data_IF_717601819752
#
_entry.id   IF_717601819752
#
_cell.length_a   1.000
_cell.length_b   1.000
_cell.length_c   1.000
_cell.angle_alpha   90.00
_cell.angle_beta   90.00
_cell.angle_gamma   90.00
#
_symmetry.space_group_name_H-M   'P 1'
#
loop_
_entity.id
_entity.type
_entity.pdbx_description
1 polymer ?
#
# COMPACT_ATOMS: atom_id res chain seq x y z
N UNK A 1 2.81 -26.95 26.51
CA UNK A 1 1.80 -26.29 27.31
C UNK A 1 2.26 -24.96 26.57
N UNK A 2 1.23 -24.49 25.80
CA UNK A 2 1.33 -23.10 24.95
C UNK A 2 1.06 -22.21 25.29
N UNK A 3 1.80 -21.18 26.50
CA UNK A 3 1.33 -20.11 27.04
C UNK A 3 0.35 -19.02 26.06
N UNK A 4 -0.57 -18.64 27.36
CA UNK A 4 -1.36 -17.94 26.96
C UNK A 4 -1.24 -17.02 25.88
N UNK A 5 -1.71 -16.12 24.52
CA UNK A 5 -1.12 -14.73 23.88
C UNK A 5 -0.54 -13.72 25.12
N UNK A 6 -2.03 -13.53 25.56
CA UNK A 6 -1.31 -12.73 26.94
C UNK A 6 0.27 -13.01 27.34
N UNK A 7 0.94 -13.92 28.30
CA UNK A 7 1.50 -14.24 28.85
C UNK A 7 2.72 -13.97 27.64
N UNK A 8 2.78 -13.79 26.13
CA UNK A 8 3.81 -13.89 25.55
C UNK A 8 3.20 -12.33 25.04
N UNK A 9 2.41 -11.69 25.20
CA UNK A 9 2.58 -9.95 24.84
C UNK A 9 3.52 -9.39 26.23
N UNK A 10 3.22 -9.67 27.84
CA UNK A 10 3.60 -9.75 29.00
C UNK A 10 5.46 -9.95 28.81
N UNK A 11 5.91 -10.89 28.28
CA UNK A 11 7.41 -10.93 27.99
C UNK A 11 7.83 -10.55 27.10
N UNK A 12 7.23 -10.09 25.97
CA UNK A 12 7.75 -9.30 25.34
C UNK A 12 7.93 -7.54 25.60
N UNK A 13 7.43 -7.22 26.22
CA UNK A 13 7.21 -5.83 27.41
C UNK A 13 6.92 -4.90 26.63
N UNK A 14 5.46 -4.98 25.31
CA UNK A 14 4.94 -4.68 24.53
C UNK A 14 5.38 -4.54 23.35
N UNK A 15 6.67 -4.97 23.02
CA UNK A 15 7.65 -5.19 21.81
C UNK A 15 7.23 -5.96 20.35
N UNK A 16 6.20 -5.27 19.99
CA UNK A 16 5.70 -6.38 18.71
C UNK A 16 6.38 -7.21 18.12
N UNK A 17 7.69 -8.08 18.52
CA UNK A 17 8.97 -7.77 17.50
C UNK A 17 8.53 -9.07 16.37
N UNK A 18 7.43 -10.13 16.59
CA UNK A 18 7.14 -10.85 15.79
C UNK A 18 6.68 -10.01 14.35
N UNK A 19 5.38 -9.15 14.59
CA UNK A 19 5.10 -8.17 13.37
C UNK A 19 6.38 -7.13 12.61
N UNK A 20 7.42 -7.23 13.67
CA UNK A 20 8.19 -6.21 12.86
C UNK A 20 9.07 -6.45 11.92
N UNK A 21 9.66 -8.49 12.11
CA UNK A 21 10.33 -9.37 11.13
C UNK A 21 9.30 -9.67 10.14
N UNK A 22 8.34 -9.66 10.37
CA UNK A 22 7.25 -9.86 9.56
C UNK A 22 7.48 -8.71 8.54
N UNK A 23 7.47 -7.24 8.75
CA UNK A 23 7.27 -6.49 8.07
C UNK A 23 8.47 -6.41 7.42
N UNK A 24 9.26 -6.48 7.72
CA UNK A 24 11.03 -6.82 7.61
C UNK A 24 10.95 -7.37 6.42
N UNK A 25 10.39 -8.98 6.52
CA UNK A 25 10.31 -10.14 5.42
C UNK A 25 10.04 -9.51 3.85
N UNK A 26 8.88 -9.42 4.15
CA UNK A 26 7.54 -8.35 3.15
C UNK A 26 8.14 -7.36 2.62
N UNK A 27 9.05 -6.31 3.26
CA UNK A 27 9.23 -5.32 2.80
C UNK A 27 10.38 -5.96 1.80
N UNK A 28 11.58 -6.81 2.20
CA UNK A 28 13.13 -7.41 1.57
C UNK A 28 11.98 -8.15 -0.01
N UNK A 29 10.89 -8.75 0.13
CA UNK A 29 10.19 -9.75 -0.75
C UNK A 29 9.78 -8.56 -1.92
N UNK A 30 9.13 -7.39 -1.40
CA UNK A 30 8.98 -6.90 -2.53
C UNK A 30 10.06 -5.57 -3.27
N UNK A 31 11.15 -5.60 -2.30
CA UNK A 31 12.25 -4.83 -2.97
C UNK A 31 13.05 -6.05 -4.05
N UNK A 32 13.07 -7.18 -3.38
CA UNK A 32 13.55 -8.21 -4.56
C UNK A 32 12.61 -8.56 -5.89
N UNK A 33 11.38 -8.42 -5.61
CA UNK A 33 10.41 -8.36 -6.63
C UNK A 33 11.09 -7.34 -7.86
N UNK A 34 10.58 -5.84 -7.12
CA UNK A 34 11.15 -4.96 -7.99
C UNK A 34 12.15 -4.98 -8.95
N UNK A 35 13.53 -5.12 -8.14
CA UNK A 35 14.37 -4.42 -8.63
C UNK A 35 14.30 -5.96 -9.99
N UNK A 36 13.91 -6.88 -9.68
CA UNK A 36 13.51 -8.25 -10.99
C UNK A 36 13.04 -7.92 -11.64
N UNK A 37 11.71 -7.35 -11.49
CA UNK A 37 10.85 -6.78 -13.23
C UNK A 37 11.36 -5.57 -13.47
N UNK A 38 12.09 -4.57 -12.76
CA UNK A 38 13.05 -3.36 -13.29
C UNK A 38 14.20 -3.91 -14.33
N UNK A 39 15.00 -4.92 -14.06
CA UNK A 39 15.84 -4.97 -14.68
C UNK A 39 15.62 -6.46 -15.23
N UNK A 40 14.61 -6.95 -15.54
CA UNK A 40 14.32 -8.52 -16.53
C UNK A 40 12.50 -8.00 -16.97
N UNK A 41 12.18 -7.03 -17.64
CA UNK A 41 11.25 -6.85 -17.97
C UNK A 41 9.96 -7.62 -18.75
N UNK A 42 10.79 -8.27 -19.66
CA UNK A 42 9.86 -9.08 -20.38
C UNK A 42 9.89 -10.45 -19.40
N UNK A 43 11.11 -11.05 -18.91
CA UNK A 43 11.15 -12.24 -17.88
C UNK A 43 10.35 -12.26 -16.86
N UNK A 44 10.25 -11.18 -15.87
CA UNK A 44 9.53 -10.77 -15.07
C UNK A 44 7.85 -11.29 -15.05
N UNK A 45 7.10 -10.54 -16.12
CA UNK A 45 5.79 -11.11 -17.08
C UNK A 45 5.93 -12.38 -16.89
N UNK A 46 6.80 -13.40 -17.46
CA UNK A 46 6.25 -14.87 -17.45
C UNK A 46 6.52 -15.60 -15.93
N UNK A 47 7.64 -15.22 -15.08
CA UNK A 47 7.94 -15.68 -14.06
C UNK A 47 7.35 -14.99 -12.84
N UNK A 48 6.38 -14.14 -12.86
CA UNK A 48 5.76 -13.71 -11.79
C UNK A 48 4.00 -13.61 -12.09
N UNK A 49 3.80 -13.48 -13.16
CA UNK A 49 2.23 -13.42 -13.85
C UNK A 49 2.02 -14.24 -14.64
N UNK A 50 2.97 -15.08 -15.11
CA UNK A 50 2.52 -16.10 -15.73
C UNK A 50 3.07 -17.64 -15.17
N UNK A 51 3.42 -17.65 -14.43
CA UNK A 51 4.57 -18.56 -14.62
C UNK A 51 4.05 -19.56 -12.20
N UNK A 52 5.03 -19.99 -12.40
CA UNK A 52 4.95 -21.07 -11.36
C UNK A 52 4.44 -20.06 -9.33
N UNK A 53 5.57 -18.61 -9.75
CA UNK A 53 5.53 -17.85 -8.65
C UNK A 53 4.51 -16.85 -8.62
N UNK A 54 3.44 -17.08 -9.24
CA UNK A 54 2.31 -16.01 -9.53
C UNK A 54 1.51 -15.89 -8.41
N UNK A 55 1.07 -16.87 -7.47
CA UNK A 55 0.66 -16.56 -6.10
C UNK A 55 1.13 -15.93 -4.89
N UNK A 56 2.75 -16.77 -5.01
CA UNK A 56 3.72 -15.94 -4.48
C UNK A 56 3.91 -14.34 -4.34
N UNK A 57 3.74 -13.85 -5.54
CA UNK A 57 4.41 -12.01 -6.21
C UNK A 57 2.98 -11.70 -5.66
N UNK A 58 1.98 -12.42 -6.19
CA UNK A 58 0.36 -11.85 -6.18
C UNK A 58 -0.13 -11.92 -4.55
N UNK A 59 0.54 -12.25 -3.56
CA UNK A 59 0.26 -12.38 -2.02
C UNK A 59 0.61 -11.31 -1.52
N UNK A 60 2.04 -10.99 -1.43
CA UNK A 60 3.33 -10.36 -1.04
C UNK A 60 2.24 -8.84 -0.47
N UNK A 61 2.04 -8.51 -1.46
CA UNK A 61 1.12 -6.71 -1.31
C UNK A 61 -0.49 -6.86 -0.76
N UNK A 62 -0.66 -8.12 -0.74
CA UNK A 62 -2.22 -7.99 0.21
C UNK A 62 -1.77 -8.63 1.38
N UNK A 63 -0.54 -9.45 1.78
CA UNK A 63 -0.34 -9.77 2.99
C UNK A 63 -0.08 -8.67 4.28
N UNK A 64 1.10 -7.35 3.12
CA UNK A 64 1.65 -6.36 3.80
C UNK A 64 0.47 -5.63 4.50
N UNK A 65 -0.72 -5.30 3.23
CA UNK A 65 -1.78 -4.70 3.26
C UNK A 65 -2.29 -4.78 4.51
N UNK A 66 -2.42 -6.51 4.43
CA UNK A 66 -3.34 -6.68 5.57
C UNK A 66 -3.01 -7.04 7.06
N UNK A 67 -1.67 -6.86 7.28
CA UNK A 67 -0.62 -7.15 8.78
C UNK A 67 -1.03 -5.11 8.47
N UNK A 68 -0.94 -4.68 7.73
CA UNK A 68 -0.99 -3.26 7.85
C UNK A 68 -2.25 -2.97 8.64
N UNK A 69 -3.40 -3.22 8.10
CA UNK A 69 -4.69 -2.95 8.85
C UNK A 69 -4.94 -3.49 10.22
N UNK A 70 -4.68 -4.61 10.37
CA UNK A 70 -4.02 -5.51 11.96
C UNK A 70 -3.77 -3.79 13.18
N UNK A 71 -2.70 -3.76 12.24
CA UNK A 71 -1.54 -2.96 13.78
C UNK A 71 -2.05 -1.19 13.70
N UNK A 72 -2.86 -1.22 12.18
CA UNK A 72 -3.55 0.47 12.66
C UNK A 72 -4.74 0.11 13.03
N UNK A 73 -5.83 -0.89 12.66
CA UNK A 73 -6.73 -1.26 13.82
C UNK A 73 -6.18 -0.93 15.20
N UNK A 74 -5.27 -1.58 15.79
CA UNK A 74 -5.18 -1.48 16.74
C UNK A 74 -4.40 -0.23 17.83
N UNK A 75 -3.53 0.52 16.70
CA UNK A 75 -3.14 1.84 16.79
C UNK A 75 -4.86 2.91 17.04
N UNK A 76 -5.73 2.64 16.36
CA UNK A 76 -6.99 3.43 16.00
C UNK A 76 -7.27 3.13 17.68
N UNK A 77 -7.69 2.21 18.52
CA UNK A 77 -8.16 1.58 19.82
C UNK A 77 -7.24 2.40 20.85
N UNK A 78 -6.26 2.90 20.70
CA UNK A 78 -5.47 3.50 21.58
C UNK A 78 -4.88 5.07 21.55
N UNK A 79 -6.14 5.93 20.35
CA UNK A 79 -5.43 7.11 20.05
C UNK A 79 -6.97 7.56 20.09
N UNK A 80 -6.72 8.79 19.96
CA UNK A 80 -8.40 10.00 19.39
C UNK A 80 -7.79 9.81 18.30
N UNK A 81 -8.90 10.25 17.39
CA UNK A 81 -9.30 10.38 15.95
C UNK A 81 -8.52 11.20 15.22
N UNK A 82 -8.28 12.36 16.03
CA UNK A 82 -7.04 13.64 15.32
C UNK A 82 -5.84 13.19 15.69
N UNK A 83 -5.50 12.50 16.55
CA UNK A 83 -3.94 12.01 16.76
C UNK A 83 -3.80 10.83 16.17
N UNK A 84 -4.64 9.95 15.79
CA UNK A 84 -4.54 8.55 14.47
C UNK A 84 -4.62 9.25 13.41
N UNK A 85 -5.31 10.39 13.06
CA UNK A 85 -4.85 11.23 11.04
C UNK A 85 -3.33 11.54 11.14
N UNK A 86 -3.29 12.50 12.36
CA UNK A 86 -1.79 12.70 12.57
C UNK A 86 -0.78 11.67 12.38
N UNK A 87 -1.13 10.70 13.27
CA UNK A 87 0.04 9.84 12.91
C UNK A 87 0.31 9.47 11.68
N UNK A 88 -0.59 8.75 11.16
CA UNK A 88 -0.47 8.64 9.30
C UNK A 88 -0.35 9.89 8.71
N UNK A 89 -0.47 10.82 8.52
CA UNK A 89 0.19 12.15 8.11
C UNK A 89 1.84 11.95 8.02
N UNK A 90 2.12 12.16 9.37
CA UNK A 90 3.78 12.32 10.18
C UNK A 90 4.55 11.12 9.35
N UNK A 91 3.95 9.73 8.92
CA UNK A 91 3.95 8.52 8.79
C UNK A 91 4.57 8.74 7.01
N UNK A 92 3.14 9.34 5.69
CA UNK A 92 3.82 9.56 5.10
C UNK A 92 4.29 10.25 4.28
N UNK A 93 3.74 11.30 4.58
CA UNK A 93 4.24 13.05 4.19
C UNK A 93 5.81 13.22 4.40
N UNK A 94 6.61 12.94 5.18
CA UNK A 94 8.31 12.93 5.38
C UNK A 94 8.31 12.11 4.42
N UNK A 95 8.02 10.97 4.26
CA UNK A 95 8.41 10.03 3.36
C UNK A 95 8.42 10.11 1.95
N UNK A 96 7.43 10.67 1.70
CA UNK A 96 7.21 11.28 0.23
C UNK A 96 7.60 12.46 -0.61
N UNK A 97 7.74 13.59 0.87
CA UNK A 97 8.56 14.80 0.37
C UNK A 97 10.21 14.38 -0.16
N UNK A 98 10.60 13.77 0.80
CA UNK A 98 11.48 13.30 0.18
C UNK A 98 12.42 12.60 -0.67
N UNK A 99 11.42 11.68 -0.84
CA UNK A 99 11.34 10.43 -1.82
C UNK A 99 11.20 11.97 -3.14
N UNK A 100 10.18 12.44 -3.06
CA UNK A 100 9.65 13.14 -4.40
C UNK A 100 10.64 14.50 -4.46
N UNK A 101 11.18 14.72 -3.61
CA UNK A 101 12.41 16.15 -3.94
C UNK A 101 14.07 15.59 -4.38
N UNK A 102 14.20 13.92 -4.28
CA UNK A 102 15.37 13.15 -4.24
C UNK A 102 14.91 12.92 -6.21
N UNK A 103 13.85 12.31 -5.86
CA UNK A 103 13.85 12.39 -7.54
C UNK A 103 14.19 13.56 -8.27
N UNK A 104 12.99 14.60 -7.79
CA UNK A 104 12.45 15.68 -9.09
C UNK A 104 14.19 16.54 -9.78
N UNK A 105 14.87 16.68 -7.97
CA UNK A 105 15.77 17.68 -8.00
C UNK A 105 17.39 16.28 -8.57
N UNK A 106 17.11 15.18 -8.14
CA UNK A 106 18.42 14.79 -8.88
C UNK A 106 18.48 13.97 -9.94
N UNK A 107 17.59 12.87 -9.72
CA UNK A 107 17.49 11.97 -10.81
C UNK A 107 17.00 12.76 -11.97
N UNK A 108 15.96 13.52 -11.84
CA UNK A 108 15.71 14.69 -13.02
C UNK A 108 16.37 14.98 -13.91
N UNK A 109 17.56 15.75 -12.87
CA UNK A 109 18.71 16.61 -13.44
C UNK A 109 19.21 15.71 -13.72
N UNK A 110 20.05 14.81 -13.37
CA UNK A 110 20.75 13.71 -14.02
C UNK A 110 20.36 13.07 -15.37
N UNK A 111 19.35 12.52 -15.43
CA UNK A 111 18.26 12.16 -16.06
C UNK A 111 17.52 12.81 -17.91
N UNK A 112 17.55 13.74 -17.30
CA UNK A 112 16.76 15.01 -18.35
C UNK A 112 17.75 14.94 -19.69
N UNK A 113 17.32 14.51 -21.00
CA UNK A 113 17.36 15.23 -22.13
C UNK A 113 17.09 16.33 -22.46
N UNK A 114 16.69 17.30 -22.04
CA UNK A 114 16.13 18.66 -22.20
C UNK A 114 16.85 19.66 -21.41
N UNK A 115 17.26 20.93 -21.63
CA UNK A 115 18.16 22.11 -21.05
C UNK A 115 17.14 22.24 -19.65
N UNK A 116 17.67 22.41 -18.94
CA UNK A 116 17.77 22.94 -17.05
C UNK A 116 16.53 23.85 -17.22
N UNK A 117 16.87 25.19 -18.14
CA UNK A 117 15.97 25.83 -18.07
C UNK A 117 14.60 25.51 -18.49
N UNK A 118 14.29 24.56 -19.59
CA UNK A 118 13.09 23.76 -19.91
C UNK A 118 12.54 23.04 -19.08
N UNK A 119 13.47 21.91 -18.40
CA UNK A 119 13.14 21.35 -17.49
C UNK A 119 12.67 22.10 -15.74
N UNK A 120 12.75 22.93 -15.26
CA UNK A 120 12.61 23.49 -14.34
C UNK A 120 11.33 24.62 -14.91
N UNK A 121 10.95 24.82 -15.86
CA UNK A 121 9.86 26.08 -16.49
C UNK A 121 8.85 24.83 -16.69
N UNK A 122 9.70 23.57 -16.73
CA UNK A 122 8.14 22.88 -17.23
C UNK A 122 6.51 22.65 -16.30
N UNK A 123 5.33 22.93 -16.62
CA UNK A 123 4.51 22.05 -15.37
C UNK A 123 4.18 20.83 -15.14
N UNK A 124 4.58 19.90 -15.80
CA UNK A 124 4.76 19.04 -15.21
C UNK A 124 6.24 18.33 -14.29
N UNK A 125 6.92 19.41 -14.19
CA UNK A 125 8.05 19.01 -12.62
C UNK A 125 7.71 19.79 -11.62
N UNK A 126 6.59 20.82 -11.78
CA UNK A 126 5.82 21.00 -10.50
C UNK A 126 4.51 20.19 -10.48
N UNK A 127 4.18 19.99 -10.99
CA UNK A 127 2.83 19.34 -10.69
C UNK A 127 3.41 17.23 -10.10
N UNK A 128 4.67 17.20 -10.61
CA UNK A 128 5.48 15.97 -9.61
C UNK A 128 5.80 16.05 -8.54
N UNK A 129 5.13 17.36 -8.16
CA UNK A 129 5.38 17.86 -6.67
C UNK A 129 4.10 17.39 -5.57
N UNK A 130 3.25 17.42 -6.37
CA UNK A 130 1.69 16.72 -5.88
C UNK A 130 1.79 15.48 -5.56
N UNK A 131 2.85 14.85 -5.79
CA UNK A 131 3.29 13.42 -5.05
C UNK A 131 3.12 13.51 -3.47
N UNK A 132 3.39 14.56 -3.04
CA UNK A 132 3.75 14.74 -1.58
C UNK A 132 2.45 14.53 -0.93
N UNK A 133 1.20 15.20 -1.45
CA UNK A 133 0.06 14.62 -0.95
C UNK A 133 -0.74 13.81 -1.18
N UNK A 134 -0.56 13.01 -1.83
CA UNK A 134 -0.83 11.69 -2.71
C UNK A 134 -1.17 12.13 -3.56
N UNK A 135 -1.20 13.18 -4.72
CA UNK A 135 -1.83 12.76 -6.08
C UNK A 135 -0.54 12.62 -6.89
N UNK A 136 -0.94 11.00 -7.62
CA UNK A 136 0.53 10.55 -8.03
C UNK A 136 0.83 10.74 -9.35
N UNK A 137 1.98 11.11 -9.94
CA UNK A 137 2.57 11.33 -10.93
C UNK A 137 3.75 10.67 -11.10
N UNK A 138 3.64 10.15 -12.69
CA UNK A 138 5.02 9.06 -12.71
C UNK A 138 5.46 9.41 -13.47
N UNK A 139 6.15 10.80 -14.25
CA UNK A 139 6.73 11.13 -15.17
C UNK A 139 7.08 12.69 -14.70
N UNK A 140 8.53 12.60 -14.98
CA UNK A 140 8.91 13.96 -15.23
C UNK A 140 9.84 14.48 -16.67
N UNK A 141 9.51 16.28 -16.80
CA UNK A 141 10.22 16.02 -18.25
C UNK A 141 11.38 16.07 -18.77
N UNK A 142 11.19 15.39 -19.97
CA UNK A 142 12.45 14.47 -20.72
C UNK A 142 13.09 13.90 -19.92
N UNK A 143 12.58 12.95 -18.99
CA UNK A 143 13.11 11.79 -18.52
C UNK A 143 13.00 10.69 -19.27
N UNK A 144 13.88 9.41 -19.37
CA UNK A 144 13.36 8.27 -20.01
C UNK A 144 12.22 7.89 -20.71
N UNK A 145 12.16 8.76 -21.56
CA UNK A 145 11.18 9.25 -22.83
C UNK A 145 9.66 9.49 -22.69
N UNK A 146 9.80 9.34 -21.08
CA UNK A 146 8.22 10.04 -20.71
C UNK A 146 7.32 8.54 -19.87
N UNK A 147 8.61 7.63 -19.92
CA UNK A 147 8.35 6.19 -18.75
C UNK A 147 8.26 6.44 -17.53
N UNK A 148 7.73 5.84 -16.84
CA UNK A 148 7.20 5.59 -14.96
C UNK A 148 9.15 5.51 -14.08
N UNK A 149 8.56 7.02 -14.24
CA UNK A 149 10.29 6.84 -13.03
C UNK A 149 10.20 6.16 -11.60
N UNK A 150 9.28 6.63 -11.05
CA UNK A 150 8.38 5.70 -9.69
C UNK A 150 7.04 5.10 -9.86
N UNK A 151 7.73 3.42 -10.53
CA UNK A 151 6.04 2.89 -10.51
C UNK A 151 5.44 2.43 -9.19
N UNK A 152 6.10 2.65 -7.84
CA UNK A 152 5.71 2.09 -6.53
C UNK A 152 4.79 2.84 -5.75
N UNK A 153 5.09 4.37 -6.22
CA UNK A 153 3.71 5.25 -5.95
C UNK A 153 2.45 4.93 -6.26
N UNK A 154 1.62 3.71 -7.13
CA UNK A 154 0.41 2.95 -7.41
C UNK A 154 -0.02 2.36 -5.96
N UNK A 155 0.91 2.32 -5.03
CA UNK A 155 0.33 1.82 -3.63
C UNK A 155 -0.07 2.78 -2.53
N UNK A 156 0.39 4.32 -2.72
CA UNK A 156 -0.06 5.03 -1.91
C UNK A 156 -1.45 5.86 -1.81
N UNK A 157 -2.13 5.45 -2.94
CA UNK A 157 -3.19 6.23 -2.99
C UNK A 157 -4.22 5.16 -2.18
N UNK A 158 -3.92 3.95 -2.39
CA UNK A 158 -4.59 2.43 -1.57
C UNK A 158 -4.55 2.74 -0.31
N UNK A 159 -3.04 2.89 0.14
CA UNK A 159 -2.89 3.17 1.17
C UNK A 159 -4.04 4.24 2.32
N UNK A 160 -3.69 5.34 1.84
CA UNK A 160 -4.58 6.57 2.16
C UNK A 160 -5.96 6.29 2.22
N UNK A 161 -7.31 6.06 1.55
CA UNK A 161 -7.89 4.97 0.88
C UNK A 161 -8.04 4.25 2.08
N UNK A 162 -7.22 3.63 2.43
CA UNK A 162 -7.75 2.10 3.58
C UNK A 162 -7.18 2.85 5.46
N UNK A 163 -6.91 4.55 4.99
CA UNK A 163 -6.71 4.68 6.15
C UNK A 163 -7.90 5.60 6.86
N UNK A 164 -8.72 6.43 5.46
CA UNK A 164 -9.50 7.17 5.40
C UNK A 164 -10.71 6.62 5.71
N UNK A 165 -10.95 5.13 4.98
CA UNK A 165 -12.03 4.12 5.34
C UNK A 165 -12.25 3.87 6.66
N UNK A 166 -11.09 3.56 7.30
CA UNK A 166 -10.65 3.51 8.35
C UNK A 166 -11.65 4.20 9.53
N UNK A 167 -10.85 5.26 8.93
CA UNK A 167 -11.39 6.25 9.94
C UNK A 167 -13.37 6.58 9.84
N UNK A 168 -13.55 6.82 9.03
CA UNK A 168 -15.08 6.90 8.78
C UNK A 168 -15.91 5.53 9.27
N UNK A 169 -15.32 4.52 9.31
CA UNK A 169 -16.13 3.42 9.57
C UNK A 169 -15.67 3.64 11.13
N UNK A 170 -14.95 4.03 11.72
CA UNK A 170 -14.78 4.18 13.15
C UNK A 170 -15.80 5.30 13.73
N UNK A 171 -16.05 6.32 12.66
CA UNK A 171 -17.01 7.55 13.33
C UNK A 171 -18.18 7.04 12.90
N UNK A 172 -18.70 6.34 12.20
CA UNK A 172 -19.92 5.49 12.11
C UNK A 172 -19.84 4.46 13.05
N UNK A 173 -19.30 4.10 13.44
CA UNK A 173 -19.40 3.04 14.59
C UNK A 173 -19.98 1.33 14.50
N UNK A 174 -18.86 1.73 12.92
CA UNK A 174 -18.93 0.11 12.69
C UNK A 174 -18.01 -0.77 13.35
N UNK A 175 -16.68 -0.72 13.46
CA UNK A 175 -15.94 -1.12 14.05
C UNK A 175 -16.22 -1.07 15.59
N UNK A 176 -17.27 -1.02 15.97
CA UNK A 176 -17.73 -1.61 17.25
C UNK A 176 -18.85 -2.74 17.16
N UNK A 177 -18.97 -2.69 15.66
CA UNK A 177 -20.08 -4.03 15.45
C UNK A 177 -19.29 -4.72 14.55
N UNK A 178 -18.48 -5.69 15.07
CA UNK A 178 -17.64 -6.53 14.27
C UNK A 178 -18.15 -7.57 13.39
N UNK A 179 -19.73 -8.05 13.30
CA UNK A 179 -20.67 -9.19 12.36
C UNK A 179 -20.45 -8.30 11.79
N UNK A 180 -21.91 -6.77 12.01
CA UNK A 180 -21.92 -5.96 10.28
C UNK A 180 -20.77 -5.62 9.89
N UNK A 181 -19.67 -5.39 10.75
CA UNK A 181 -18.00 -4.94 9.44
C UNK A 181 -18.01 -6.27 8.75
N UNK A 182 -17.57 -7.64 9.09
CA UNK A 182 -17.63 -8.63 8.29
C UNK A 182 -18.37 -8.88 7.56
N UNK A 183 -20.04 -9.12 7.92
CA UNK A 183 -20.45 -8.93 6.47
C UNK A 183 -20.98 -8.22 5.15
N UNK A 184 -20.53 -6.43 5.80
CA UNK A 184 -20.48 -5.51 4.31
C UNK A 184 -19.48 -6.01 3.28
N UNK A 185 -17.93 -6.46 4.55
CA UNK A 185 -16.86 -6.55 3.69
C UNK A 185 -16.89 -8.03 3.14
N UNK A 186 -17.63 -9.21 3.59
CA UNK A 186 -17.91 -10.26 2.55
C UNK A 186 -18.70 -9.90 0.86
N UNK A 187 -19.83 -9.35 1.74
CA UNK A 187 -20.66 -8.40 0.29
C UNK A 187 -20.42 -7.96 -0.32
N UNK A 188 -19.12 -6.64 0.45
CA UNK A 188 -18.41 -6.03 -0.81
C UNK A 188 -16.97 -6.49 -1.95
N UNK A 189 -17.12 -7.78 -1.63
CA UNK A 189 -16.16 -9.07 -2.09
C UNK A 189 -16.73 -9.63 -2.99
N UNK A 190 -17.73 -9.88 -2.62
CA UNK A 190 -18.90 -10.64 -3.57
C UNK A 190 -19.38 -9.88 -4.76
N UNK A 191 -19.68 -8.77 -4.40
CA UNK A 191 -20.45 -7.50 -5.69
C UNK A 191 -19.03 -7.49 -6.29
N UNK A 192 -17.91 -6.77 -5.55
CA UNK A 192 -16.69 -6.97 -6.92
C UNK A 192 -16.08 -8.10 -7.62
N UNK A 193 -16.39 -9.26 -7.01
CA UNK A 193 -15.89 -10.61 -7.84
C UNK A 193 -16.81 -10.56 -9.22
N UNK A 194 -18.43 -10.29 -8.48
CA UNK A 194 -19.07 -10.31 -9.40
C UNK A 194 -19.09 -9.61 -10.85
N UNK A 195 -18.96 -8.31 -10.33
CA UNK A 195 -19.09 -6.91 -10.77
C UNK A 195 -17.56 -7.28 -12.54
N UNK A 196 -16.47 -8.12 -11.55
CA UNK A 196 -15.27 -8.44 -12.78
C UNK A 196 -15.73 -9.31 -13.36
N UNK A 197 -16.62 -10.51 -13.73
CA UNK A 197 -17.03 -11.51 -14.47
C UNK A 197 -18.00 -10.87 -15.17
N UNK A 198 -18.75 -10.36 -14.65
CA UNK A 198 -19.64 -9.47 -15.50
C UNK A 198 -19.51 -8.42 -16.59
N UNK A 199 -18.21 -7.58 -16.13
CA UNK A 199 -17.82 -6.64 -17.21
C UNK A 199 -16.43 -7.41 -18.03
N UNK A 200 -16.84 -8.55 -18.28
CA UNK A 200 -15.99 -9.75 -19.38
C UNK A 200 -14.92 -9.43 -18.94
N UNK A 201 -14.36 -9.30 -18.32
CA UNK A 201 -12.63 -9.48 -17.31
C UNK A 201 -12.44 -10.66 -16.95
N UNK A 202 -12.44 -11.33 -18.16
CA UNK A 202 -11.92 -12.99 -17.76
C UNK A 202 -10.44 -13.35 -17.33
N UNK A 203 -9.83 -11.79 -16.76
CA UNK A 203 -8.44 -12.68 -16.23
C UNK A 203 -9.01 -12.16 -14.22
N UNK A 204 -8.59 -13.33 -13.66
CA UNK A 204 -8.91 -13.35 -12.27
C UNK A 204 -7.87 -12.32 -11.52
N UNK A 205 -7.22 -11.59 -12.39
CA UNK A 205 -6.02 -11.44 -12.64
C UNK A 205 -5.35 -10.15 -13.37
N UNK A 206 -6.10 -9.50 -13.74
CA UNK A 206 -5.65 -8.21 -14.45
C UNK A 206 -5.10 -7.59 -13.29
N UNK A 207 -4.19 -7.59 -12.87
CA UNK A 207 -3.44 -6.58 -12.10
C UNK A 207 -3.45 -6.49 -10.65
N UNK A 208 -3.28 -6.43 -10.02
CA UNK A 208 -3.64 -6.29 -8.55
C UNK A 208 -4.06 -4.57 -8.14
N UNK A 209 -5.26 -4.52 -8.62
CA UNK A 209 -6.31 -3.32 -8.45
C UNK A 209 -5.94 -2.80 -6.99
N UNK A 210 -5.58 -1.21 -6.86
CA UNK A 210 -5.64 -1.10 -5.18
C UNK A 210 -7.08 -1.29 -4.55
N UNK A 211 -7.83 -2.00 -5.06
CA UNK A 211 -9.11 -2.30 -4.62
C UNK A 211 -8.85 -3.68 -3.84
N UNK A 212 -8.11 -4.35 -4.02
CA UNK A 212 -7.73 -6.09 -3.85
C UNK A 212 -7.13 -5.13 -2.26
N UNK A 213 -6.23 -4.23 -2.66
CA UNK A 213 -5.51 -4.26 -1.43
C UNK A 213 -6.47 -3.90 -0.03
N UNK A 214 -7.15 -2.91 -0.60
CA UNK A 214 -8.30 -2.42 0.37
C UNK A 214 -8.82 -3.01 1.18
N UNK A 215 -9.26 -4.14 0.55
CA UNK A 215 -10.12 -5.12 1.62
C UNK A 215 -9.21 -6.35 1.62
N UNK A 216 -7.89 -6.23 1.10
CA UNK A 216 -6.95 -7.01 2.57
C UNK A 216 -6.54 -6.27 3.58
N UNK A 217 -6.69 -4.84 3.59
CA UNK A 217 -6.53 -4.35 4.79
C UNK A 217 -7.04 -4.46 5.93
N UNK A 218 -8.71 -4.29 4.89
CA UNK A 218 -9.79 -4.25 5.99
C UNK A 218 -9.78 -5.52 6.45
N UNK A 219 -9.72 -6.92 5.95
CA UNK A 219 -9.65 -8.52 6.63
C UNK A 219 -8.65 -8.06 7.67
N UNK A 220 -7.39 -7.72 7.30
CA UNK A 220 -6.50 -6.80 8.61
C UNK A 220 -7.11 -6.49 9.97
N UNK A 221 -8.09 -5.81 9.72
CA UNK A 221 -8.96 -4.97 10.29
C UNK A 221 -10.29 -5.58 11.02
N UNK A 222 -10.74 -6.27 10.53
CA UNK A 222 -11.72 -7.89 10.55
C UNK A 222 -10.92 -8.30 11.95
N UNK A 223 -9.78 -9.04 11.70
CA UNK A 223 -8.71 -9.83 12.13
C UNK A 223 -8.46 -9.14 13.42
N UNK A 224 -8.12 -8.01 13.60
CA UNK A 224 -8.17 -7.53 15.16
C UNK A 224 -9.60 -7.15 15.59
N UNK A 225 -10.05 -6.54 14.69
CA UNK A 225 -11.75 -6.74 15.98
C UNK A 225 -12.47 -8.32 16.52
N UNK A 226 -11.91 -9.63 16.23
CA UNK A 226 -11.98 -10.42 16.56
C UNK A 226 -10.97 -11.56 17.48
N UNK A 227 -9.74 -10.61 17.76
CA UNK A 227 -8.68 -11.51 18.25
C UNK A 227 -8.88 -11.70 20.02
N UNK A 228 -10.49 -11.35 20.22
CA UNK A 228 -10.73 -11.68 21.79
C UNK A 228 -11.35 -13.41 21.25
#
# INVERSE_FOLDING_TARGET
MRGSFEQRIKIANGAPSGFDHLRIGLSLAVLVWHCYAVSNYDDSNRLFWAGPWRALSAAILPMFFALSGFLVAGSLGRTRLHQFAMLRLLRIIPALAFETVLVALFLGTIFTVLPLTVYFSSAEFYAYFLNIVGFIHYTLPGVFDGRMINAQLWTIPSELECYLALMVLALVGLTRRPAVFVGGLMIGAIAMTVFSISAGDQSPYAQLGGRVLVFSFMAGVAAYLYRD
#
